data_IF_840583058342
#
_entry.id   IF_840583058342
#
_cell.length_a   1.000
_cell.length_b   1.000
_cell.length_c   1.000
_cell.angle_alpha   90.00
_cell.angle_beta   90.00
_cell.angle_gamma   90.00
#
_symmetry.space_group_name_H-M   'P 1'
#
loop_
_entity.id
_entity.type
_entity.pdbx_description
1 polymer ?
#
# COMPACT_ATOMS: atom_id res chain seq x y z
N UNK A 1 -11.19 -1.86 -23.50
CA UNK A 1 -11.08 -1.79 -22.00
C UNK A 1 -9.79 -0.95 -21.90
N UNK A 2 -9.68 -0.22 -20.92
CA UNK A 2 -8.37 0.94 -21.30
C UNK A 2 -7.22 0.62 -20.54
N UNK A 3 -6.30 0.68 -21.17
CA UNK A 3 -4.87 -0.21 -21.33
C UNK A 3 -4.44 0.08 -19.86
N UNK A 4 -4.40 1.19 -19.00
CA UNK A 4 -4.36 1.26 -17.76
C UNK A 4 -4.89 -0.15 -16.78
N UNK A 5 -6.24 -0.02 -17.02
CA UNK A 5 -6.91 -1.20 -16.00
C UNK A 5 -6.28 -2.28 -16.68
N UNK A 6 -6.17 -2.61 -17.43
CA UNK A 6 -5.42 -3.68 -18.02
C UNK A 6 -4.14 -4.67 -17.88
N UNK A 7 -3.22 -3.60 -17.41
CA UNK A 7 -1.92 -3.24 -16.87
C UNK A 7 -2.59 -3.36 -15.28
N UNK A 8 -3.23 -2.63 -14.64
CA UNK A 8 -3.61 -2.80 -13.07
C UNK A 8 -3.94 -4.80 -12.77
N UNK A 9 -5.01 -4.68 -13.74
CA UNK A 9 -5.22 -6.65 -13.43
C UNK A 9 -4.19 -7.37 -13.40
N UNK A 10 -3.45 -7.03 -14.58
CA UNK A 10 -2.21 -8.10 -14.65
C UNK A 10 -1.19 -8.01 -13.79
N UNK A 11 -1.04 -7.09 -13.30
CA UNK A 11 0.02 -7.09 -12.56
C UNK A 11 -0.45 -7.38 -10.98
N UNK A 12 -1.42 -7.20 -11.30
CA UNK A 12 -2.11 -7.66 -9.62
C UNK A 12 -2.27 -9.11 -9.71
N UNK A 13 -2.04 -9.91 -10.70
CA UNK A 13 -1.95 -11.57 -10.79
C UNK A 13 -0.04 -11.70 -10.48
N UNK A 14 0.46 -10.98 -10.24
CA UNK A 14 1.84 -11.29 -10.16
C UNK A 14 2.10 -11.20 -8.44
N UNK A 15 2.35 -11.78 -7.92
CA UNK A 15 2.96 -11.47 -7.02
C UNK A 15 4.01 -10.61 -5.89
N UNK A 16 3.83 -9.66 -5.32
CA UNK A 16 5.11 -8.71 -5.14
C UNK A 16 4.93 -7.54 -6.17
N UNK A 17 4.37 -7.38 -7.53
CA UNK A 17 4.11 -6.47 -8.63
C UNK A 17 3.40 -5.36 -8.25
N UNK A 18 2.67 -5.18 -7.56
CA UNK A 18 1.94 -4.12 -6.86
C UNK A 18 2.58 -4.09 -5.38
N UNK A 19 2.51 -2.89 -5.01
CA UNK A 19 2.54 -2.54 -3.36
C UNK A 19 1.96 -1.54 -2.71
N UNK A 20 1.37 -1.52 -1.47
CA UNK A 20 0.91 -0.60 -0.81
C UNK A 20 1.63 0.26 0.34
N UNK A 21 2.04 1.59 0.12
CA UNK A 21 2.26 2.20 1.73
C UNK A 21 1.22 2.75 2.39
N UNK A 22 1.18 2.14 3.99
CA UNK A 22 0.62 1.95 5.17
C UNK A 22 1.53 2.80 6.05
N UNK A 23 0.60 3.82 7.15
CA UNK A 23 1.45 3.91 8.23
C UNK A 23 0.81 2.67 8.98
N UNK A 24 1.82 2.17 10.15
CA UNK A 24 1.43 1.23 11.19
C UNK A 24 1.91 2.09 12.60
N UNK A 25 1.08 2.27 12.92
CA UNK A 25 1.53 2.93 14.43
C UNK A 25 2.54 1.27 15.34
N UNK A 26 3.82 1.93 15.02
CA UNK A 26 4.80 0.83 15.46
C UNK A 26 4.92 0.40 17.01
N UNK A 27 3.81 0.08 17.37
CA UNK A 27 3.94 -0.74 18.99
C UNK A 27 3.45 -1.81 19.44
N UNK A 28 4.22 -3.17 19.89
CA UNK A 28 3.51 -3.69 20.42
C UNK A 28 2.56 -3.46 21.79
N UNK A 29 2.45 -2.37 22.12
CA UNK A 29 1.76 -1.80 23.23
C UNK A 29 0.36 -0.54 22.82
N UNK A 30 0.04 -0.90 20.71
CA UNK A 30 -1.07 -0.44 20.77
C UNK A 30 -2.74 -0.13 21.39
N UNK A 31 -2.50 -1.81 22.28
CA UNK A 31 -4.31 -2.01 22.52
C UNK A 31 -3.89 -1.63 24.25
N UNK A 32 -3.54 -0.80 24.82
CA UNK A 32 -3.14 -0.34 26.19
C UNK A 32 -4.22 0.91 26.10
N UNK A 33 -5.05 0.60 27.06
CA UNK A 33 -6.05 1.78 27.48
C UNK A 33 -5.36 3.48 27.50
N UNK A 34 -4.62 3.82 26.89
CA UNK A 34 -3.93 5.09 26.96
C UNK A 34 -3.48 5.86 25.36
N UNK A 35 -4.41 5.70 24.42
CA UNK A 35 -4.13 5.44 22.80
C UNK A 35 -4.20 7.19 22.73
N UNK A 36 -3.07 7.83 22.89
CA UNK A 36 -2.84 9.38 22.26
C UNK A 36 -2.69 9.93 20.83
N UNK A 37 -3.59 10.00 20.18
CA UNK A 37 -3.12 10.00 18.57
C UNK A 37 -2.18 11.34 18.46
N UNK A 38 -1.62 12.19 19.05
CA UNK A 38 -1.13 13.25 19.32
C UNK A 38 -0.02 13.69 19.16
N UNK A 39 0.55 11.86 19.95
CA UNK A 39 2.11 11.73 20.35
C UNK A 39 2.78 10.93 19.26
N UNK A 40 1.93 10.50 18.31
CA UNK A 40 2.23 9.93 17.46
C UNK A 40 2.23 10.78 15.60
N UNK A 41 4.18 11.06 15.50
CA UNK A 41 3.46 11.91 14.35
C UNK A 41 3.59 10.78 12.63
N UNK A 42 2.18 10.62 12.92
CA UNK A 42 2.08 9.60 11.24
C UNK A 42 2.28 10.05 10.30
N UNK A 43 3.33 10.99 10.36
CA UNK A 43 4.02 11.58 8.79
C UNK A 43 5.02 11.10 8.96
N UNK A 44 5.89 10.83 10.07
CA UNK A 44 7.20 10.20 10.30
C UNK A 44 7.04 9.11 9.26
N UNK A 45 8.23 9.17 8.51
CA UNK A 45 8.66 8.24 7.30
C UNK A 45 9.21 6.92 8.43
N UNK A 46 9.74 6.84 9.30
CA UNK A 46 10.02 5.50 9.95
C UNK A 46 8.43 4.92 10.43
N UNK A 47 7.72 5.41 10.24
CA UNK A 47 6.28 4.25 10.35
C UNK A 47 5.90 4.13 9.32
N UNK A 48 6.40 4.02 7.97
CA UNK A 48 5.50 3.85 6.93
C UNK A 48 5.94 2.04 6.83
N UNK A 49 5.20 1.62 6.54
CA UNK A 49 5.62 0.12 6.16
C UNK A 49 4.70 -0.19 4.86
N UNK A 50 5.53 -1.08 4.00
CA UNK A 50 4.84 -1.17 2.65
C UNK A 50 4.56 -3.11 2.66
N UNK A 51 3.19 -3.16 2.06
CA UNK A 51 2.56 -4.36 2.11
C UNK A 51 2.31 -4.80 0.64
N UNK A 52 2.60 -6.08 0.02
CA UNK A 52 2.39 -6.54 -0.92
C UNK A 52 0.49 -6.73 -1.09
N UNK A 53 0.49 -5.82 -2.51
CA UNK A 53 -0.92 -5.82 -2.59
C UNK A 53 -1.29 -7.47 -3.19
N UNK A 54 -2.49 -7.87 -2.59
CA UNK A 54 -3.08 -9.64 -2.32
C UNK A 54 -4.20 -9.83 -2.92
N UNK A 55 -5.24 -8.19 -3.20
CA UNK A 55 -6.38 -8.59 -4.03
C UNK A 55 -6.52 -6.76 -4.06
N UNK A 56 -7.20 -7.48 -5.51
CA UNK A 56 -8.00 -5.92 -6.50
C UNK A 56 -9.46 -5.76 -6.49
N UNK A 57 -9.91 -5.12 -5.91
CA UNK A 57 -11.54 -5.13 -6.09
C UNK A 57 -12.14 -3.79 -7.14
N UNK A 58 -13.35 -4.01 -7.75
CA UNK A 58 -13.71 -3.33 -8.56
C UNK A 58 -13.63 -3.63 -10.47
N UNK A 59 -13.86 -2.51 -10.85
CA UNK A 59 -14.05 -1.08 -10.55
C UNK A 59 -15.46 -1.06 -9.69
N UNK A 60 -15.83 0.20 -8.87
CA UNK A 60 -17.08 0.53 -8.30
C UNK A 60 -17.74 1.25 -9.69
N UNK A 61 -18.94 1.56 -8.66
CA UNK A 61 -19.91 2.68 -9.52
C UNK A 61 -19.15 4.36 -9.79
N UNK A 62 -18.15 4.73 -9.22
CA UNK A 62 -17.24 5.53 -9.98
C UNK A 62 -15.94 5.26 -11.31
N UNK A 63 -15.89 4.06 -11.61
CA UNK A 63 -14.91 3.65 -11.91
C UNK A 63 -13.12 3.46 -11.18
N UNK A 64 -13.22 3.47 -9.86
CA UNK A 64 -12.35 3.16 -8.92
C UNK A 64 -11.80 1.62 -8.66
N UNK A 65 -11.04 1.54 -8.99
CA UNK A 65 -10.55 0.13 -7.86
C UNK A 65 -10.10 0.34 -6.70
N UNK A 66 -10.10 -0.75 -5.73
CA UNK A 66 -9.69 -0.87 -4.16
C UNK A 66 -8.54 -1.96 -4.28
N UNK A 67 -7.29 -1.93 -3.66
CA UNK A 67 -6.18 -2.50 -3.41
C UNK A 67 -5.80 -2.79 -1.90
N UNK A 68 -5.63 -3.89 -1.58
CA UNK A 68 -6.09 -4.49 -0.39
C UNK A 68 -4.83 -5.43 0.09
N UNK A 69 -3.65 -5.41 1.18
CA UNK A 69 -2.86 -6.08 1.72
C UNK A 69 -3.36 -7.07 1.87
N UNK A 70 -2.59 -8.60 2.51
CA UNK A 70 -2.97 -9.66 3.80
C UNK A 70 -3.65 -9.55 5.07
N UNK A 71 -2.95 -7.56 5.15
CA UNK A 71 -3.36 -7.28 6.91
C UNK A 71 -4.69 -6.57 6.80
N UNK A 72 -4.94 -6.27 6.00
CA UNK A 72 -6.36 -5.92 5.29
C UNK A 72 -6.29 -4.34 5.32
N UNK A 73 -5.14 -3.82 5.29
CA UNK A 73 -4.58 -2.12 5.00
C UNK A 73 -5.07 -2.35 3.21
N UNK A 74 -6.02 -1.29 2.30
CA UNK A 74 -6.55 -0.44 1.65
C UNK A 74 -6.09 0.90 0.97
N UNK A 75 -5.94 0.87 -0.41
CA UNK A 75 -5.81 2.42 -0.97
C UNK A 75 -7.13 1.69 -2.25
N UNK A 76 -7.88 3.35 -2.30
CA UNK A 76 -8.79 2.91 -3.21
C UNK A 76 -8.44 4.33 -4.25
N UNK A 77 -8.34 4.32 -5.60
CA UNK A 77 -8.66 5.86 -6.44
C UNK A 77 -8.73 5.46 -8.11
N UNK A 78 -8.67 6.16 -9.20
CA UNK A 78 -9.27 5.97 -10.28
C UNK A 78 -7.80 5.33 -10.78
N UNK A 79 -7.94 4.42 -12.12
CA UNK A 79 -6.60 3.13 -11.96
C UNK A 79 -5.39 3.84 -12.47
N UNK A 80 -5.89 5.72 -12.89
CA UNK A 80 -4.06 6.14 -13.70
C UNK A 80 -3.55 6.73 -12.46
N UNK A 81 -4.04 6.74 -11.46
CA UNK A 81 -3.79 7.30 -10.40
C UNK A 81 -3.01 6.39 -9.85
N UNK A 82 -3.51 5.17 -9.44
CA UNK A 82 -3.50 4.24 -8.30
C UNK A 82 -2.52 3.20 -8.90
N UNK A 83 -2.50 3.17 -10.20
CA UNK A 83 -1.31 2.28 -10.75
C UNK A 83 0.03 3.18 -10.69
N UNK A 84 0.30 3.90 -10.97
CA UNK A 84 1.42 4.28 -10.69
C UNK A 84 1.75 4.58 -9.02
N UNK A 85 0.46 4.94 -7.95
CA UNK A 85 1.16 4.64 -6.87
C UNK A 85 1.48 3.57 -6.51
N UNK A 86 0.84 2.29 -6.32
CA UNK A 86 1.34 1.05 -6.50
C UNK A 86 2.60 0.31 -6.93
N UNK A 87 3.22 1.17 -8.28
CA UNK A 87 4.22 0.62 -8.69
C UNK A 87 5.37 1.53 -8.26
N UNK A 88 5.29 2.84 -7.67
CA UNK A 88 5.82 3.64 -7.00
C UNK A 88 6.55 2.85 -5.40
N UNK A 89 5.29 2.97 -4.89
CA UNK A 89 5.35 1.78 -3.67
C UNK A 89 6.34 0.80 -3.69
N UNK A 90 6.06 -0.22 -4.72
CA UNK A 90 6.94 -1.50 -5.50
C UNK A 90 8.32 -1.15 -5.48
N UNK A 91 8.83 -0.20 -5.93
CA UNK A 91 9.89 0.48 -6.11
C UNK A 91 10.64 1.09 -4.70
N UNK A 92 9.92 1.53 -3.81
CA UNK A 92 10.60 1.75 -2.43
C UNK A 92 10.75 0.26 -1.45
N UNK A 93 9.69 -0.48 -1.40
CA UNK A 93 10.52 -1.37 -0.96
C UNK A 93 11.41 -2.42 -1.21
N UNK A 94 11.84 -1.85 -2.58
CA UNK A 94 12.92 -3.02 -3.47
C UNK A 94 14.75 -2.37 -3.15
N UNK A 95 14.40 -1.45 -2.51
CA UNK A 95 15.78 -0.95 -2.23
C UNK A 95 16.41 -2.33 -1.70
N UNK A 96 17.62 -3.00 -2.25
CA UNK A 96 18.44 -4.19 -1.48
C UNK A 96 19.18 -3.94 -0.34
N UNK A 97 19.10 -4.74 0.37
CA UNK A 97 19.87 -4.74 2.11
C UNK A 97 20.89 -3.71 1.85
N UNK A 98 21.23 -2.66 2.10
CA UNK A 98 22.46 -1.99 1.77
C UNK A 98 23.68 -2.65 3.20
N UNK A 99 24.74 -3.51 1.96
CA UNK A 99 25.28 -3.99 2.95
C UNK A 99 26.14 -2.87 3.62
N UNK A 100 26.13 -3.30 5.13
CA UNK A 100 26.64 -3.08 6.20
C UNK A 100 28.18 -2.72 5.75
N UNK A 101 28.54 -1.29 5.99
CA UNK A 101 30.26 -0.87 6.25
C UNK A 101 30.15 0.11 7.55
#
# INVERSE_FOLDING_TARGET
>A
MDATVKSLKALAQEPGALRIITNECASKSCNASGHNESLFKLTDPRHFVIHDVVRLEGPNHRGQFKAHSAEGDWCQGQPEALLPRLLEAGKAGSVPASNGR
#
